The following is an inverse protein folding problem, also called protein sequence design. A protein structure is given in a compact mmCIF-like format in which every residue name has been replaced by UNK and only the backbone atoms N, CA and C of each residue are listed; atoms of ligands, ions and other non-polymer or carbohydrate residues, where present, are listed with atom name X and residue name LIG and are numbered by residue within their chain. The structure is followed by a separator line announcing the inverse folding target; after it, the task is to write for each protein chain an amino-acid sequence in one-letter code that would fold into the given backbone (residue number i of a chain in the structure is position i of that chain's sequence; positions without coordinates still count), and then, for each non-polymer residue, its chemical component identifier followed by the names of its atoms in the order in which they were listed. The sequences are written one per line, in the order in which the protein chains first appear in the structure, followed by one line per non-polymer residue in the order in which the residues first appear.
data_IF_923460846338
#
_entry.id   IF_923460846338
#
_cell.length_a   1.000
_cell.length_b   1.000
_cell.length_c   1.000
_cell.angle_alpha   90.00
_cell.angle_beta   90.00
_cell.angle_gamma   90.00
#
_symmetry.space_group_name_H-M   'P 1'
#
loop_
_entity.id
_entity.type
_entity.pdbx_description
1 polymer ?
#
# COMPACT_ATOMS: atom_id res chain seq x y z
N UNK A 1 -18.55 -14.76 -7.51
CA UNK A 1 -17.84 -14.61 -6.08
C UNK A 1 -17.53 -13.39 -5.93
N UNK A 2 -17.96 -12.54 -5.32
CA UNK A 2 -17.25 -11.21 -5.02
C UNK A 2 -16.05 -11.54 -4.36
N UNK A 3 -14.59 -10.93 -5.24
CA UNK A 3 -13.68 -10.51 -4.46
C UNK A 3 -14.14 -9.32 -3.70
N UNK A 4 -13.61 -9.72 -1.95
CA UNK A 4 -13.92 -8.39 -1.92
C UNK A 4 -12.68 -7.50 -1.34
N UNK A 5 -13.22 -6.12 -2.76
CA UNK A 5 -12.46 -5.17 -2.75
C UNK A 5 -11.76 -4.51 -1.69
N UNK A 6 -10.54 -4.83 -1.05
CA UNK A 6 -10.21 -4.14 0.01
C UNK A 6 -10.14 -2.76 -0.57
N UNK A 7 -10.70 -1.50 0.00
CA UNK A 7 -9.97 -0.39 -0.21
C UNK A 7 -10.70 0.27 -1.45
N UNK A 8 -12.47 -0.41 -1.95
CA UNK A 8 -13.08 0.32 -3.24
C UNK A 8 -14.05 1.17 -2.55
N UNK A 9 -13.94 2.36 -3.21
CA UNK A 9 -15.01 3.60 -2.79
C UNK A 9 -15.67 4.51 -3.65
N UNK A 10 -16.92 4.62 -3.47
CA UNK A 10 -17.54 5.82 -4.61
C UNK A 10 -16.53 7.23 -4.76
N UNK A 11 -16.28 7.68 -6.40
CA UNK A 11 -15.48 9.16 -5.88
C UNK A 11 -16.40 9.76 -5.44
N UNK A 12 -15.70 10.80 -4.73
CA UNK A 12 -16.20 11.84 -3.82
C UNK A 12 -16.06 13.06 -4.85
N UNK A 13 -16.80 13.93 -4.80
CA UNK A 13 -16.39 15.81 -5.21
C UNK A 13 -15.51 15.84 -5.22
N UNK A 14 -14.37 15.30 -4.36
CA UNK A 14 -13.07 16.65 -4.05
C UNK A 14 -12.19 15.41 -4.54
N UNK A 15 -12.03 14.47 -4.72
CA UNK A 15 -11.30 12.81 -4.48
C UNK A 15 -11.52 12.80 -6.54
N UNK A 16 -10.03 12.38 -6.77
CA UNK A 16 -10.13 11.77 -8.31
C UNK A 16 -8.66 10.82 -8.22
N UNK A 17 -9.06 10.21 -9.45
CA UNK A 17 -7.56 9.44 -9.33
C UNK A 17 -7.17 10.27 -11.01
N UNK A 18 -5.70 10.44 -11.19
CA UNK A 18 -4.68 11.09 -12.78
C UNK A 18 -4.05 9.54 -13.24
N UNK A 19 -3.70 9.67 -14.42
CA UNK A 19 -3.23 8.72 -15.05
C UNK A 19 -1.83 8.53 -14.22
N UNK A 20 -0.73 7.12 -14.56
CA UNK A 20 0.57 7.47 -13.82
C UNK A 20 1.26 8.49 -14.22
N UNK A 21 1.65 9.17 -15.49
CA UNK A 21 2.25 10.49 -15.86
C UNK A 21 2.12 11.70 -15.30
N UNK A 22 0.94 11.78 -14.34
CA UNK A 22 0.34 12.87 -14.21
C UNK A 22 -0.40 14.03 -14.91
N UNK A 23 -0.77 13.39 -16.44
CA UNK A 23 -1.05 14.57 -16.86
C UNK A 23 -2.47 14.35 -17.38
N UNK A 24 -3.15 13.90 -17.21
CA UNK A 24 -5.05 13.41 -17.57
C UNK A 24 -5.48 13.10 -16.23
N UNK A 25 -6.94 12.95 -16.49
CA UNK A 25 -7.80 11.69 -15.55
C UNK A 25 -7.38 10.61 -15.89
N UNK A 26 -7.55 9.58 -15.14
CA UNK A 26 -7.54 7.95 -15.47
C UNK A 26 -9.16 7.56 -15.87
N UNK A 27 -9.10 6.90 -16.99
CA UNK A 27 -10.50 6.45 -17.32
C UNK A 27 -10.87 5.22 -16.66
N UNK A 28 -12.57 5.19 -16.76
CA UNK A 28 -12.81 3.69 -16.12
C UNK A 28 -12.78 2.54 -16.41
N UNK A 29 -12.06 1.58 -16.43
CA UNK A 29 -11.74 0.27 -16.61
C UNK A 29 -10.44 0.31 -17.21
N UNK A 30 -9.37 1.59 -16.86
CA UNK A 30 -7.90 1.42 -17.37
C UNK A 30 -7.33 0.86 -16.96
N UNK A 31 -6.39 0.32 -17.38
CA UNK A 31 -5.22 -0.74 -17.06
C UNK A 31 -3.91 0.12 -16.64
N UNK A 32 -4.24 1.81 -15.84
CA UNK A 32 -2.81 2.25 -15.44
C UNK A 32 -2.81 2.30 -14.09
N UNK A 33 -1.95 2.47 -13.32
CA UNK A 33 -1.98 2.13 -11.73
C UNK A 33 -1.81 3.94 -12.04
N UNK A 34 -2.47 4.55 -11.82
CA UNK A 34 -2.40 6.10 -11.48
C UNK A 34 -2.50 6.50 -9.88
N UNK A 35 -2.97 7.79 -9.93
CA UNK A 35 -2.72 8.60 -8.48
C UNK A 35 -3.78 8.76 -8.41
N UNK A 36 -4.19 8.77 -6.56
CA UNK A 36 -5.14 9.20 -6.16
C UNK A 36 -5.12 10.29 -5.75
N UNK A 37 -5.89 11.12 -5.70
CA UNK A 37 -5.84 13.23 -5.67
C UNK A 37 -7.02 13.72 -5.41
N UNK A 38 -6.43 14.86 -4.34
CA UNK A 38 -7.40 15.50 -3.91
C UNK A 38 -7.37 16.90 -4.31
N UNK A 39 -9.29 17.22 -4.83
CA UNK A 39 -9.25 18.63 -5.31
C UNK A 39 -10.16 20.08 -4.35
N UNK A 40 -10.17 21.21 -4.81
CA UNK A 40 -11.38 21.45 -4.18
C UNK A 40 -9.85 22.23 -3.15
N UNK A 41 -10.07 22.87 -1.86
CA UNK A 41 -9.27 23.75 -1.47
C UNK A 41 -7.87 22.63 -0.73
N UNK A 42 -7.42 23.74 -1.35
CA UNK A 42 -5.65 22.95 -0.93
C UNK A 42 -4.83 23.85 -0.30
N UNK A 43 -3.69 22.97 0.36
CA UNK A 43 -2.73 23.97 1.03
C UNK A 43 -2.11 24.71 -0.08
N UNK A 44 -1.27 26.08 -0.10
CA UNK A 44 -0.61 27.14 -1.14
C UNK A 44 0.60 26.18 -1.22
N UNK A 45 1.23 25.62 -0.43
CA UNK A 45 2.13 24.59 -0.65
C UNK A 45 3.05 24.24 0.29
N UNK A 46 4.63 24.10 0.44
CA UNK A 46 5.57 23.49 1.82
C UNK A 46 6.35 25.22 1.66
N UNK A 47 6.47 25.44 2.90
CA UNK A 47 6.90 26.73 3.17
C UNK A 47 8.58 26.53 2.87
N UNK A 48 9.00 27.33 2.17
CA UNK A 48 10.70 27.47 1.68
C UNK A 48 10.99 26.10 0.91
N UNK A 49 9.96 25.45 0.26
CA UNK A 49 10.27 24.20 -0.58
C UNK A 49 9.31 24.10 -1.84
N UNK A 50 10.10 24.51 -2.67
CA UNK A 50 8.93 25.01 -4.03
C UNK A 50 9.16 23.78 -4.96
N UNK A 51 10.16 23.21 -5.06
CA UNK A 51 10.30 21.49 -5.64
C UNK A 51 9.06 20.51 -4.95
N UNK A 52 9.37 20.43 -3.55
CA UNK A 52 8.55 19.57 -3.40
C UNK A 52 7.04 20.16 -3.18
N UNK A 53 6.90 21.26 -3.10
CA UNK A 53 5.24 21.85 -3.54
C UNK A 53 4.86 21.93 -4.96
N UNK A 54 5.70 22.02 -5.94
CA UNK A 54 5.48 21.75 -7.39
C UNK A 54 5.29 20.10 -7.43
N UNK A 55 5.87 19.38 -6.90
CA UNK A 55 5.13 18.19 -7.12
C UNK A 55 4.13 17.20 -6.26
N UNK A 56 3.90 17.82 -4.96
CA UNK A 56 2.75 17.59 -4.34
C UNK A 56 1.95 18.44 -4.83
N UNK A 57 1.58 19.39 -5.41
CA UNK A 57 0.19 20.23 -6.08
C UNK A 57 0.74 20.46 -7.90
N UNK A 58 0.33 19.65 -8.56
CA UNK A 58 0.45 19.57 -9.92
C UNK A 58 -0.62 20.55 -10.19
N UNK A 59 -0.59 20.96 -11.51
CA UNK A 59 -1.89 21.47 -12.35
C UNK A 59 -2.04 20.35 -13.61
N UNK A 60 -3.05 19.59 -13.31
CA UNK A 60 -3.75 18.45 -14.27
C UNK A 60 -5.22 19.24 -14.93
N UNK A 61 -4.84 18.98 -16.71
CA UNK A 61 -6.02 19.50 -16.95
C UNK A 61 -6.71 21.16 -17.07
N UNK A 62 -5.93 21.57 -15.86
CA UNK A 62 -6.02 23.20 -15.86
C UNK A 62 -7.03 23.11 -14.32
N UNK A 63 -6.69 21.71 -13.66
CA UNK A 63 -6.88 21.97 -12.30
C UNK A 63 -5.95 21.66 -11.68
N UNK A 64 -5.73 22.30 -10.34
CA UNK A 64 -4.46 22.42 -9.04
C UNK A 64 -5.29 21.40 -8.24
N UNK A 65 -4.51 19.98 -7.71
CA UNK A 65 -4.88 18.90 -7.30
C UNK A 65 -3.71 18.76 -6.08
N UNK A 66 -4.13 18.19 -5.17
CA UNK A 66 -3.01 17.19 -4.06
C UNK A 66 -3.04 15.60 -4.44
N UNK A 67 -1.31 15.52 -4.60
CA UNK A 67 -0.75 14.33 -4.54
C UNK A 67 -0.14 14.18 -3.71
N UNK A 68 -1.37 12.86 -2.92
CA UNK A 68 -0.65 12.63 -1.19
C UNK A 68 -0.08 11.12 -1.21
N UNK A 69 0.58 10.61 -2.78
CA UNK A 69 1.40 9.51 -2.92
C UNK A 69 0.53 8.43 -2.73
N UNK A 70 -0.68 8.23 -2.50
CA UNK A 70 -1.55 7.05 -2.76
C UNK A 70 -1.73 6.91 -4.30
N UNK A 71 -1.42 5.29 -4.32
CA UNK A 71 -1.88 4.70 -5.91
C UNK A 71 -2.75 4.28 -6.64
N UNK A 72 -3.85 4.63 -7.23
CA UNK A 72 -5.02 4.15 -7.55
C UNK A 72 -5.42 3.84 -8.98
N UNK A 73 -6.67 3.37 -9.03
CA UNK A 73 -6.79 3.09 -10.65
C UNK A 73 -9.15 3.11 -10.04
N UNK A 74 -9.65 3.55 -11.54
CA UNK A 74 -10.75 3.78 -11.68
C UNK A 74 -11.49 2.40 -12.17
N UNK A 75 -11.98 1.76 -11.56
CA UNK A 75 -12.65 0.25 -11.78
C UNK A 75 -13.87 0.80 -12.65
N UNK A 76 -13.80 -0.60 -13.96
CA UNK A 76 -15.34 0.29 -15.10
C UNK A 76 -16.59 0.00 -14.90
N UNK A 77 -16.54 0.02 -13.19
CA UNK A 77 -18.00 1.10 -12.95
C UNK A 77 -17.53 2.33 -12.38
N UNK A 78 -16.32 2.77 -12.72
CA UNK A 78 -16.43 4.28 -12.35
C UNK A 78 -16.25 4.41 -10.43
N UNK A 79 -15.83 3.06 -9.97
CA UNK A 79 -15.59 3.18 -8.24
C UNK A 79 -13.87 3.57 -8.10
N UNK A 80 -13.42 3.95 -7.23
CA UNK A 80 -11.84 4.16 -7.02
C UNK A 80 -11.62 2.89 -6.21
N UNK A 81 -10.32 2.86 -6.84
CA UNK A 81 -9.37 1.15 -5.94
C UNK A 81 -8.73 1.44 -5.77
N UNK A 82 -7.82 1.39 -4.23
CA UNK A 82 -6.97 2.03 -3.62
C UNK A 82 -5.88 1.06 -3.83
N UNK A 83 -4.74 1.23 -4.12
CA UNK A 83 -3.89 -0.07 -3.60
C UNK A 83 -2.73 0.62 -2.61
N UNK A 84 -2.77 1.35 -2.40
CA UNK A 84 -1.69 1.72 -1.16
C UNK A 84 -0.27 2.69 -1.36
N UNK A 85 0.13 3.30 -0.46
CA UNK A 85 1.54 4.15 -0.31
C UNK A 85 2.23 3.62 -1.93
N UNK A 86 2.98 4.71 -2.59
CA UNK A 86 3.98 4.52 -3.80
C UNK A 86 5.26 4.61 -2.81
N UNK A 87 5.37 4.77 -1.85
CA UNK A 87 6.63 5.12 -0.98
C UNK A 87 7.06 3.82 -0.09
N UNK A 88 5.93 3.06 -0.21
CA UNK A 88 6.58 1.61 0.66
C UNK A 88 5.98 0.37 0.19
N UNK A 89 6.10 0.74 -1.75
CA UNK A 89 5.67 -0.28 -2.55
C UNK A 89 6.97 -0.62 -2.65
N UNK A 90 7.10 -2.57 -2.34
CA UNK A 90 7.44 -3.35 -2.83
C UNK A 90 8.35 -4.26 -4.22
N UNK A 91 8.99 -3.33 -4.95
CA UNK A 91 9.59 -3.96 -6.12
C UNK A 91 10.27 -5.24 -6.14
N UNK A 92 9.44 -6.29 -6.36
CA UNK A 92 9.89 -7.59 -6.13
C UNK A 92 9.80 -8.38 -7.65
N UNK A 93 11.03 -8.72 -8.17
CA UNK A 93 11.18 -9.37 -9.60
C UNK A 93 10.31 -8.60 -10.53
N UNK A 94 10.50 -7.18 -10.82
CA UNK A 94 9.91 -6.60 -11.58
C UNK A 94 8.03 -6.34 -11.15
N UNK A 95 7.74 -7.13 -10.29
CA UNK A 95 6.37 -6.82 -10.35
C UNK A 95 6.13 -5.43 -9.12
N UNK A 96 4.98 -4.18 -8.47
CA UNK A 96 4.72 -3.93 -7.65
C UNK A 96 3.80 -4.21 -6.28
N UNK A 97 4.27 -4.57 -5.45
CA UNK A 97 3.73 -5.19 -4.42
C UNK A 97 3.68 -4.21 -3.18
N UNK A 98 2.23 -3.82 -2.79
CA UNK A 98 1.89 -2.79 -1.50
C UNK A 98 1.86 -3.72 -0.50
N UNK A 99 2.62 -2.63 0.18
CA UNK A 99 2.89 -3.50 1.71
C UNK A 99 1.50 -3.26 2.03
N UNK A 100 0.96 -2.81 2.28
CA UNK A 100 -0.77 -2.54 3.05
C UNK A 100 -1.61 -3.72 2.41
N UNK A 101 -1.27 -3.91 1.17
CA UNK A 101 -2.14 -5.04 0.37
C UNK A 101 -1.67 -6.86 1.11
N UNK A 102 -0.73 -6.94 1.28
CA UNK A 102 -0.21 -8.06 1.97
C UNK A 102 -0.06 -7.74 3.62
N UNK A 103 -0.31 -6.86 4.28
CA UNK A 103 -0.71 -6.47 5.91
C UNK A 103 -2.24 -6.94 5.38
N UNK A 104 -3.07 -7.06 5.01
CA UNK A 104 -4.42 -6.44 5.31
C UNK A 104 -4.32 -8.32 4.97
N UNK A 105 -3.84 -8.94 3.72
CA UNK A 105 -4.57 -10.00 3.60
C UNK A 105 -3.48 -11.05 5.01
N UNK A 106 -2.55 -10.57 5.87
CA UNK A 106 -2.13 -11.36 6.98
C UNK A 106 -3.06 -11.72 8.05
N UNK A 107 -3.43 -10.27 8.03
CA UNK A 107 -4.42 -10.03 9.33
C UNK A 107 -5.96 -10.38 9.32
N UNK A 108 -6.16 -11.34 7.76
CA UNK A 108 -7.22 -12.19 7.73
C UNK A 108 -6.80 -13.46 8.56
N UNK A 109 -5.83 -13.97 9.07
CA UNK A 109 -5.69 -15.05 9.87
C UNK A 109 -6.60 -14.47 11.37
N UNK A 110 -7.16 -15.22 11.64
CA UNK A 110 -7.75 -14.48 13.15
C UNK A 110 -7.14 -14.78 14.60
N UNK A 111 -5.48 -15.53 13.83
CA UNK A 111 -5.09 -15.64 15.04
C UNK A 111 -3.71 -14.55 14.83
N UNK A 112 -3.63 -13.85 14.10
CA UNK A 112 -2.43 -12.19 13.67
C UNK A 112 -3.24 -11.03 14.37
N UNK A 113 -2.84 -10.51 15.43
CA UNK A 113 -3.27 -9.37 15.55
C UNK A 113 -2.76 -8.17 14.81
N UNK A 114 -1.80 -8.14 14.86
CA UNK A 114 -1.14 -6.85 13.81
C UNK A 114 0.18 -7.47 12.53
N UNK A 115 0.06 -7.00 11.41
CA UNK A 115 1.41 -7.09 10.53
C UNK A 115 1.70 -5.39 10.07
N UNK A 116 2.81 -5.99 10.40
CA UNK A 116 3.51 -4.81 9.21
C UNK A 116 4.87 -4.98 7.83
N UNK A 117 4.60 -5.15 6.95
CA UNK A 117 5.15 -5.32 5.69
C UNK A 117 6.08 -4.50 4.83
N UNK A 118 7.69 -5.07 4.87
CA UNK A 118 8.41 -4.08 3.83
C UNK A 118 9.17 -5.40 2.88
N UNK A 119 10.28 -4.89 1.97
CA UNK A 119 11.17 -4.86 1.13
C UNK A 119 12.08 -5.47 2.12
N UNK A 120 13.10 -6.57 2.03
CA UNK A 120 13.95 -6.52 2.02
C UNK A 120 15.18 -7.07 0.76
N UNK A 121 16.76 -5.88 0.38
CA UNK A 121 17.38 -6.91 -0.64
C UNK A 121 17.08 -8.25 -1.07
N UNK A 122 17.86 -8.41 -1.91
CA UNK A 122 17.65 -10.30 -2.64
C UNK A 122 18.13 -10.12 -4.05
N UNK A 123 19.03 -10.75 -3.93
CA UNK A 123 19.97 -10.88 -5.13
C UNK A 123 19.15 -11.66 -6.43
N UNK A 124 18.35 -12.79 -5.91
CA UNK A 124 17.34 -12.80 -7.00
C UNK A 124 16.06 -12.48 -7.39
N UNK A 125 15.74 -11.54 -6.56
CA UNK A 125 14.50 -10.96 -6.48
C UNK A 125 14.67 -9.11 -6.91
N UNK A 126 15.60 -8.88 -6.86
CA UNK A 126 15.96 -7.23 -6.39
C UNK A 126 15.64 -7.00 -4.94
N UNK A 127 14.36 -7.38 -4.37
CA UNK A 127 13.79 -7.21 -2.93
C UNK A 127 12.79 -8.06 -2.86
N UNK A 128 12.38 -8.71 -1.54
CA UNK A 128 12.14 -9.49 -1.28
C UNK A 128 11.12 -9.38 -0.42
N UNK A 129 9.81 -9.93 -0.25
CA UNK A 129 8.68 -9.08 0.77
C UNK A 129 8.77 -9.87 2.27
N UNK A 130 8.98 -9.38 2.59
CA UNK A 130 9.43 -10.09 4.59
C UNK A 130 8.02 -9.10 5.05
N UNK A 131 7.51 -9.92 6.22
CA UNK A 131 6.49 -9.40 6.97
C UNK A 131 6.92 -9.98 8.35
N UNK A 132 6.47 -8.95 9.20
CA UNK A 132 6.43 -8.79 10.91
C UNK A 132 4.87 -9.09 11.45
N UNK A 133 4.93 -10.22 12.44
CA UNK A 133 3.64 -10.49 12.83
C UNK A 133 3.53 -10.32 14.36
N UNK A 134 2.86 -9.90 14.94
CA UNK A 134 2.12 -10.07 16.24
C UNK A 134 0.99 -11.26 16.13
N UNK A 135 0.68 -12.05 17.41
CA UNK A 135 -0.22 -12.94 17.14
C UNK A 135 -1.11 -12.49 18.54
N UNK A 136 -2.45 -12.52 18.16
CA UNK A 136 -2.99 -12.86 19.67
C UNK A 136 -2.63 -14.00 20.69
N UNK A 137 -2.88 -13.61 21.98
CA UNK A 137 -2.73 -14.55 22.96
C UNK A 137 -3.62 -15.86 22.75
N UNK A 138 -2.58 -16.80 22.92
CA UNK A 138 -3.06 -18.20 22.89
C UNK A 138 -3.45 -18.34 21.51
N UNK A 139 -2.91 -17.74 20.40
CA UNK A 139 -2.80 -18.29 19.14
C UNK A 139 -1.08 -18.52 18.61
N UNK A 140 -0.82 -19.51 17.97
CA UNK A 140 0.45 -19.72 17.57
C UNK A 140 0.54 -20.82 16.01
N UNK A 141 -0.08 -20.23 14.87
CA UNK A 141 -0.42 -20.95 13.74
C UNK A 141 1.14 -20.77 13.62
N UNK A 142 1.51 -21.57 12.43
CA UNK A 142 2.79 -21.89 11.53
C UNK A 142 2.72 -20.74 10.33
N UNK A 143 3.67 -20.79 9.61
CA UNK A 143 3.74 -19.84 8.58
C UNK A 143 3.19 -20.29 7.37
N UNK A 144 2.93 -21.28 7.36
CA UNK A 144 2.37 -22.18 6.48
C UNK A 144 0.98 -21.80 6.38
N UNK A 145 0.07 -21.87 7.80
CA UNK A 145 -0.80 -21.16 7.75
C UNK A 145 -1.39 -19.78 7.67
N UNK A 146 -0.35 -19.29 8.43
CA UNK A 146 -0.73 -17.59 7.63
C UNK A 146 -0.60 -18.04 5.96
N UNK A 147 0.47 -18.34 5.23
CA UNK A 147 0.71 -18.05 4.16
C UNK A 147 -0.37 -18.56 3.12
N UNK A 148 -1.10 -19.44 3.90
CA UNK A 148 -2.12 -20.41 3.07
C UNK A 148 -3.49 -19.17 3.59
N UNK A 149 -3.58 -19.04 4.10
CA UNK A 149 -4.77 -17.71 4.54
C UNK A 149 -4.50 -16.50 3.84
N UNK A 150 -3.44 -15.84 3.78
CA UNK A 150 -3.26 -14.71 2.86
C UNK A 150 -3.03 -14.98 1.51
N UNK A 151 -2.66 -16.09 0.99
CA UNK A 151 -3.02 -16.64 -0.45
C UNK A 151 -4.33 -16.52 -1.04
N UNK A 152 -5.56 -16.57 -0.10
CA UNK A 152 -6.91 -16.56 -0.81
C UNK A 152 -7.21 -15.29 -1.28
N UNK A 153 -6.94 -14.28 -0.50
CA UNK A 153 -6.68 -12.81 -0.58
C UNK A 153 -5.87 -11.97 -2.00
N UNK A 154 -4.63 -12.50 -1.45
CA UNK A 154 -3.59 -12.28 -2.74
C UNK A 154 -3.25 -13.03 -3.57
N UNK A 155 -2.33 -12.61 -4.79
CA UNK A 155 -1.75 -13.56 -5.85
C UNK A 155 -0.50 -14.06 -5.16
N UNK A 156 -0.24 -15.01 -5.35
CA UNK A 156 1.05 -16.02 -4.53
C UNK A 156 2.37 -15.62 -4.71
N UNK A 157 2.61 -14.65 -6.01
CA UNK A 157 4.02 -13.64 -6.01
C UNK A 157 4.25 -12.87 -4.62
N UNK A 158 3.11 -12.34 -4.51
CA UNK A 158 3.03 -11.13 -3.13
C UNK A 158 3.01 -11.51 -2.07
N UNK A 159 3.07 -13.43 -1.62
CA UNK A 159 2.97 -13.39 -0.15
C UNK A 159 4.80 -13.28 0.21
N UNK A 160 4.64 -12.99 1.66
CA UNK A 160 5.53 -12.74 2.23
C UNK A 160 6.67 -13.89 2.18
N UNK A 161 8.16 -13.79 2.13
CA UNK A 161 9.17 -15.56 1.45
C UNK A 161 9.86 -15.24 3.41
N UNK A 162 9.59 -13.70 4.13
CA UNK A 162 10.47 -14.60 5.60
C UNK A 162 9.01 -13.71 6.34
N UNK A 163 8.67 -14.36 7.70
CA UNK A 163 7.81 -13.97 8.64
C UNK A 163 8.55 -14.05 9.95
N UNK A 164 8.86 -12.72 10.12
CA UNK A 164 9.87 -12.55 11.82
C UNK A 164 8.40 -12.54 12.65
N UNK A 165 8.50 -12.80 14.04
CA UNK A 165 7.30 -13.17 15.10
C UNK A 165 7.74 -11.87 16.01
N UNK A 166 6.95 -11.27 16.42
CA UNK A 166 7.25 -10.10 17.20
C UNK A 166 6.10 -10.30 18.58
N UNK A 167 6.16 -10.03 20.06
CA UNK A 167 5.44 -10.01 20.95
C UNK A 167 4.25 -8.49 20.61
N UNK A 168 4.71 -7.29 20.00
CA UNK A 168 3.79 -6.14 19.54
C UNK A 168 4.24 -5.55 18.58
N UNK A 169 3.74 -5.77 16.83
CA UNK A 169 3.75 -4.86 15.92
C UNK A 169 3.93 -3.09 16.46
N UNK A 170 5.17 -2.47 16.61
CA UNK A 170 5.58 -1.27 16.45
C UNK A 170 4.75 0.07 15.31
N UNK A 171 4.10 0.68 15.75
CA UNK A 171 3.62 1.62 15.48
C UNK A 171 3.56 2.83 15.93
N UNK A 172 3.67 4.08 14.96
CA UNK A 172 4.34 5.76 15.82
C UNK A 172 2.55 5.95 16.22
N UNK A 173 3.61 6.96 17.45
CA UNK A 173 1.91 7.78 18.07
C UNK A 173 0.69 8.05 17.17
N UNK A 174 0.82 7.88 16.53
CA UNK A 174 -0.44 8.27 15.30
C UNK A 174 -1.16 6.96 15.11
N UNK A 175 -0.81 5.95 15.07
CA UNK A 175 -1.32 4.61 14.98
C UNK A 175 -0.31 3.76 13.51
N UNK A 176 0.33 4.96 12.76
CA UNK A 176 0.96 4.75 11.02
C UNK A 176 1.66 3.52 11.60
N UNK A 177 1.66 2.65 10.46
CA UNK A 177 3.04 1.70 10.66
C UNK A 177 4.24 2.05 10.56
N UNK A 178 5.05 1.71 11.21
CA UNK A 178 6.56 2.21 11.39
C UNK A 178 7.64 1.02 10.38
N UNK A 179 7.44 1.68 8.84
CA UNK A 179 8.26 0.38 8.13
C UNK A 179 10.06 0.23 8.03
N UNK A 180 10.12 1.31 8.96
CA UNK A 180 11.66 1.34 9.12
C UNK A 180 11.64 0.55 10.49
N UNK A 181 11.08 0.54 11.50
CA UNK A 181 11.13 -0.55 12.30
C UNK A 181 11.26 -2.11 11.82
N UNK A 182 10.10 -1.98 11.10
CA UNK A 182 9.91 -3.49 10.06
C UNK A 182 11.06 -4.04 9.45
N UNK A 183 11.36 -2.74 8.92
CA UNK A 183 13.55 -3.19 8.09
C UNK A 183 14.32 -3.91 9.09
N UNK A 184 14.26 -2.93 9.98
CA UNK A 184 15.26 -2.99 11.06
C UNK A 184 15.01 -4.34 11.71
N UNK A 185 13.94 -5.28 11.83
CA UNK A 185 13.64 -6.06 12.51
C UNK A 185 13.58 -7.59 11.38
N UNK A 186 13.81 -7.58 10.02
CA UNK A 186 13.79 -8.45 8.98
C UNK A 186 15.17 -8.59 8.55
N UNK A 187 16.21 -7.34 9.06
CA UNK A 187 17.18 -7.50 8.32
C UNK A 187 18.02 -8.37 9.61
N UNK A 188 17.80 -8.66 10.75
CA UNK A 188 18.08 -9.33 11.79
C UNK A 188 17.61 -10.37 11.78
N UNK A 189 17.04 -11.36 11.06
CA UNK A 189 15.97 -12.40 10.24
C UNK A 189 16.64 -13.59 9.93
#
# INVERSE_FOLDING_TARGET
ADEARTGSFDATATGAVIDSTRTRFAEPGEDDLGWMVQRGRLPLGYLGDADKTAATFPVVEGERMAVAGDRAQVAADGSVVLHGRDSVTINSGGEKIFAEEVEQALKSHPGVADAVVCGRPSERWGNEVCAVVSLHDGHDPDDAALLEEAARHIARYKLPKVIVRCGQVYRSPNGKADYRWAAEQVANA
#
